data_IF_125988428102
#
_entry.id   IF_125988428102
#
_cell.length_a   1.000
_cell.length_b   1.000
_cell.length_c   1.000
_cell.angle_alpha   90.00
_cell.angle_beta   90.00
_cell.angle_gamma   90.00
#
_symmetry.space_group_name_H-M   'P 1'
#
loop_
_entity.id
_entity.type
_entity.pdbx_description
1 polymer ?
#
# COMPACT_ATOMS: atom_id res chain seq x y z
N UNK A 1 1.07 1.12 3.60
CA UNK A 1 0.48 0.38 4.61
C UNK A 1 -0.29 -0.66 3.83
N UNK A 2 0.00 -2.10 4.86
CA UNK A 2 -0.41 -3.23 4.65
C UNK A 2 -1.47 -3.28 5.02
N UNK A 3 -2.53 -4.02 4.41
CA UNK A 3 -3.64 -4.71 4.88
C UNK A 3 -3.42 -5.65 5.42
N UNK A 4 -3.10 -6.05 6.87
CA UNK A 4 -2.77 -7.75 7.22
C UNK A 4 -3.74 -7.82 8.15
N UNK A 5 -4.23 -8.72 8.39
CA UNK A 5 -5.16 -9.79 9.02
C UNK A 5 -5.17 -9.44 10.82
N UNK A 6 -4.16 -8.51 11.10
CA UNK A 6 -4.10 -8.66 13.12
C UNK A 6 -4.25 -7.15 12.97
N UNK A 7 -5.35 -6.59 14.04
CA UNK A 7 -5.52 -4.84 14.35
C UNK A 7 -6.54 -4.68 14.15
N UNK A 8 -7.35 -4.47 12.84
CA UNK A 8 -8.42 -3.79 12.47
C UNK A 8 -9.85 -4.65 12.50
N UNK A 9 -10.63 -4.32 13.37
CA UNK A 9 -11.57 -5.08 13.49
C UNK A 9 -12.56 -4.58 12.56
N UNK A 10 -12.51 -4.25 11.06
CA UNK A 10 -13.54 -4.05 10.32
C UNK A 10 -13.67 -4.97 8.95
N UNK A 11 -12.89 -5.92 8.54
CA UNK A 11 -13.24 -6.59 7.25
C UNK A 11 -12.68 -8.17 7.42
N UNK A 12 -11.71 -8.59 8.72
CA UNK A 12 -12.06 -9.94 8.46
C UNK A 12 -12.87 -10.84 9.07
N UNK A 13 -14.24 -11.45 8.33
CA UNK A 13 -14.53 -12.20 9.24
C UNK A 13 -13.89 -13.68 8.78
N UNK A 14 -13.03 -14.19 9.27
CA UNK A 14 -12.11 -15.26 9.05
C UNK A 14 -13.05 -16.25 8.51
N UNK A 15 -13.85 -17.00 8.69
CA UNK A 15 -14.97 -18.13 8.04
C UNK A 15 -15.55 -17.64 6.67
N UNK A 16 -15.46 -16.47 6.38
CA UNK A 16 -16.01 -16.25 4.79
C UNK A 16 -14.87 -15.42 4.14
N UNK A 17 -14.23 -15.06 4.89
CA UNK A 17 -12.81 -14.98 3.92
C UNK A 17 -12.02 -16.77 3.02
N UNK A 18 -12.24 -17.06 4.35
CA UNK A 18 -11.67 -18.79 4.11
C UNK A 18 -13.06 -19.20 2.81
N UNK A 19 -14.08 -19.33 3.27
CA UNK A 19 -15.35 -19.93 2.47
C UNK A 19 -15.34 -18.98 1.31
N UNK A 20 -14.74 -18.14 0.90
CA UNK A 20 -14.44 -17.57 -0.52
C UNK A 20 -13.30 -17.89 -1.03
N UNK A 21 -12.38 -17.91 -0.61
CA UNK A 21 -10.96 -19.12 -0.63
C UNK A 21 -10.95 -20.42 -1.21
N UNK A 22 -11.96 -21.38 -0.66
CA UNK A 22 -11.82 -22.68 -0.79
C UNK A 22 -12.89 -23.05 -2.29
N UNK A 23 -13.38 -21.87 -2.70
CA UNK A 23 -13.77 -21.77 -4.47
C UNK A 23 -13.36 -22.16 -5.29
N UNK A 24 -11.94 -22.36 -5.12
CA UNK A 24 -10.87 -21.99 -6.33
C UNK A 24 -9.72 -22.28 -6.08
N UNK A 25 -8.35 -23.29 -6.27
CA UNK A 25 -7.00 -23.47 -6.55
C UNK A 25 -6.42 -22.29 -5.95
N UNK A 26 -6.88 -21.18 -7.06
CA UNK A 26 -6.42 -19.58 -7.05
C UNK A 26 -6.46 -18.92 -6.04
N UNK A 27 -7.71 -18.88 -5.90
CA UNK A 27 -8.40 -18.51 -3.92
C UNK A 27 -7.96 -18.78 -2.79
N UNK A 28 -7.63 -20.32 -2.75
CA UNK A 28 -6.93 -20.79 -1.41
C UNK A 28 -5.52 -20.27 -1.83
N UNK A 29 -4.40 -20.66 -2.57
CA UNK A 29 -3.32 -20.01 -2.68
C UNK A 29 -2.79 -18.48 -2.27
N UNK A 30 -4.12 -17.81 -2.81
CA UNK A 30 -4.13 -16.43 -2.60
C UNK A 30 -4.15 -15.67 -0.89
N UNK A 31 -4.75 -16.73 -0.47
CA UNK A 31 -5.22 -16.73 1.36
C UNK A 31 -4.14 -17.28 1.84
N UNK A 32 -3.39 -18.43 1.25
CA UNK A 32 -2.11 -18.47 1.71
C UNK A 32 -1.07 -17.37 1.84
N UNK A 33 -0.63 -17.03 0.22
CA UNK A 33 -0.09 -15.83 0.07
C UNK A 33 -0.10 -14.76 1.09
N UNK A 34 -1.13 -14.17 1.15
CA UNK A 34 -1.37 -13.20 2.35
C UNK A 34 -1.16 -13.23 3.73
N UNK A 35 -1.34 -15.12 4.16
CA UNK A 35 -0.89 -14.97 5.90
C UNK A 35 0.48 -15.32 5.37
N UNK A 36 0.98 -15.72 4.39
CA UNK A 36 2.37 -16.08 4.49
C UNK A 36 3.11 -14.51 4.52
N UNK A 37 2.99 -13.76 3.28
CA UNK A 37 3.79 -12.32 3.97
C UNK A 37 2.84 -11.61 5.12
N UNK A 38 2.37 -12.03 5.95
CA UNK A 38 1.94 -11.68 6.98
C UNK A 38 3.02 -12.14 8.00
N UNK A 39 3.19 -13.40 8.08
CA UNK A 39 4.14 -13.98 9.13
C UNK A 39 5.30 -13.63 8.68
N UNK A 40 5.91 -13.23 7.32
CA UNK A 40 7.11 -13.05 7.04
C UNK A 40 7.30 -11.45 7.36
N UNK A 41 6.79 -11.08 7.46
CA UNK A 41 6.75 -8.86 7.89
C UNK A 41 6.73 -9.33 9.36
N UNK A 42 6.18 -10.17 9.83
CA UNK A 42 6.10 -10.19 11.41
C UNK A 42 7.57 -10.24 11.97
N UNK A 43 8.43 -11.58 10.88
CA UNK A 43 9.53 -11.83 11.37
C UNK A 43 10.86 -10.24 10.94
N UNK A 44 10.18 -9.74 9.99
CA UNK A 44 11.16 -8.47 10.26
C UNK A 44 11.36 -8.31 8.40
N UNK A 45 11.11 -9.24 8.03
CA UNK A 45 11.44 -9.12 6.57
C UNK A 45 10.56 -8.25 5.55
N UNK A 46 11.01 -7.80 4.61
CA UNK A 46 10.68 -6.77 3.72
C UNK A 46 10.06 -7.52 2.27
N UNK A 47 9.46 -6.77 1.23
CA UNK A 47 8.96 -7.59 0.55
C UNK A 47 9.72 -7.96 -0.74
N UNK A 48 10.81 -7.49 -0.43
CA UNK A 48 12.01 -8.22 -1.53
C UNK A 48 12.87 -9.03 -1.34
N UNK A 49 12.81 -9.37 -0.05
CA UNK A 49 13.56 -10.01 0.67
C UNK A 49 12.44 -11.97 0.43
N UNK A 50 11.09 -11.81 0.35
CA UNK A 50 10.23 -12.93 0.10
C UNK A 50 9.95 -13.61 -1.17
N UNK A 51 10.00 -14.97 -1.33
CA UNK A 51 10.12 -15.45 -2.04
C UNK A 51 9.02 -14.82 -3.76
N UNK A 52 9.60 -14.55 -4.74
CA UNK A 52 9.06 -14.35 -6.17
C UNK A 52 8.13 -14.89 -6.16
N UNK A 53 7.14 -16.03 -5.97
CA UNK A 53 6.20 -16.64 -6.22
C UNK A 53 4.90 -15.82 -5.74
N UNK A 54 5.05 -15.31 -4.30
CA UNK A 54 4.51 -14.36 -4.16
C UNK A 54 3.89 -12.99 -4.73
N UNK A 55 4.47 -12.49 -5.65
CA UNK A 55 4.27 -11.44 -6.56
C UNK A 55 3.98 -11.62 -7.68
N UNK A 56 3.76 -12.87 -8.31
CA UNK A 56 2.99 -13.54 -9.56
C UNK A 56 2.15 -12.82 -10.16
N UNK A 57 2.15 -12.12 -11.42
CA UNK A 57 0.42 -12.00 -12.15
C UNK A 57 0.18 -13.11 -12.38
N UNK A 58 -1.27 -13.19 -11.92
CA UNK A 58 -2.38 -14.05 -11.83
C UNK A 58 -3.25 -13.86 -13.13
N UNK A 59 -2.98 -12.70 -13.76
CA UNK A 59 -4.17 -12.46 -14.96
C UNK A 59 -5.42 -11.44 -14.37
N UNK A 60 -5.71 -11.03 -15.75
CA UNK A 60 -6.77 -10.05 -15.69
C UNK A 60 -8.07 -10.73 -14.65
N UNK A 61 -8.16 -12.08 -14.59
CA UNK A 61 -9.75 -12.83 -13.91
C UNK A 61 -9.72 -12.20 -12.74
N UNK A 62 -8.53 -12.12 -11.66
CA UNK A 62 -8.59 -11.83 -10.06
C UNK A 62 -8.81 -10.70 -10.21
N UNK A 63 -8.47 -9.65 -11.08
CA UNK A 63 -8.83 -8.58 -10.59
C UNK A 63 -10.10 -7.86 -9.98
N UNK A 64 -11.21 -8.40 -9.98
CA UNK A 64 -12.37 -8.19 -9.47
C UNK A 64 -13.45 -8.78 -7.69
N UNK A 65 -11.93 -9.72 -7.67
CA UNK A 65 -11.60 -10.52 -6.42
C UNK A 65 -11.17 -9.62 -5.05
N UNK A 66 -11.61 -9.70 -3.84
CA UNK A 66 -10.82 -8.67 -3.07
C UNK A 66 -9.57 -9.12 -3.02
N UNK A 67 -9.21 -10.87 -2.77
CA UNK A 67 -8.23 -11.53 -2.97
C UNK A 67 -7.12 -10.78 -4.19
N UNK A 68 -7.40 -11.01 -5.45
CA UNK A 68 -7.02 -10.29 -6.58
C UNK A 68 -6.70 -8.88 -6.28
N UNK A 69 -7.18 -8.05 -5.79
CA UNK A 69 -6.81 -6.69 -5.74
C UNK A 69 -5.94 -6.81 -4.75
N UNK A 70 -5.98 -7.35 -3.87
CA UNK A 70 -5.11 -7.28 -2.74
C UNK A 70 -3.74 -7.51 -3.04
N UNK A 71 -3.49 -8.72 -4.02
CA UNK A 71 -2.61 -9.38 -4.77
C UNK A 71 -1.62 -8.36 -5.44
N UNK A 72 -2.88 -7.34 -5.93
CA UNK A 72 -2.43 -6.25 -7.07
C UNK A 72 -1.53 -5.58 -6.38
N UNK A 73 -2.15 -5.08 -5.57
CA UNK A 73 -1.53 -3.79 -4.53
C UNK A 73 -0.34 -4.46 -3.54
N UNK A 74 -0.02 -5.49 -3.97
CA UNK A 74 1.23 -6.00 -2.68
C UNK A 74 2.27 -6.05 -3.86
N UNK A 75 1.87 -6.40 -4.96
CA UNK A 75 2.97 -6.09 -6.10
C UNK A 75 3.23 -4.97 -6.06
N UNK A 76 2.30 -4.35 -6.63
CA UNK A 76 2.46 -2.40 -6.87
C UNK A 76 3.61 -2.17 -5.31
N UNK A 77 3.72 -2.59 -3.79
CA UNK A 77 3.91 -2.13 -3.57
C UNK A 77 5.73 -2.76 -2.94
N UNK A 78 5.71 -3.59 -3.88
CA UNK A 78 7.13 -4.62 -3.56
C UNK A 78 7.97 -3.47 -5.06
N UNK A 79 7.12 -3.46 -6.19
CA UNK A 79 7.76 -2.37 -7.13
C UNK A 79 8.21 -1.18 -6.22
N UNK A 80 7.30 -0.39 -5.01
CA UNK A 80 7.89 0.50 -4.51
C UNK A 80 8.85 0.56 -3.84
N UNK A 81 8.99 -0.46 -2.81
CA UNK A 81 10.09 -0.93 -2.87
C UNK A 81 11.21 -0.91 -3.32
N UNK A 82 11.42 -1.31 -4.40
CA UNK A 82 12.39 -1.55 -5.41
C UNK A 82 12.72 -0.09 -6.27
N UNK A 83 11.80 0.14 -5.89
CA UNK A 83 11.89 2.14 -6.90
C UNK A 83 11.69 1.68 -7.80
N UNK A 84 10.67 0.71 -8.56
CA UNK A 84 10.34 1.09 -10.09
C UNK A 84 9.17 1.83 -9.46
N UNK A 85 9.03 2.69 -9.54
CA UNK A 85 7.73 3.80 -9.23
C UNK A 85 6.95 4.01 -10.36
N UNK A 86 7.40 3.65 -11.64
CA UNK A 86 6.49 3.61 -12.82
C UNK A 86 5.73 2.46 -13.20
N UNK A 87 6.78 0.94 -13.18
CA UNK A 87 5.85 0.33 -12.92
C UNK A 87 4.35 0.17 -12.02
N UNK A 88 4.79 0.57 -10.57
CA UNK A 88 4.01 0.69 -9.43
C UNK A 88 2.94 1.24 -10.12
N UNK A 89 3.02 2.93 -10.89
CA UNK A 89 1.92 3.62 -11.13
C UNK A 89 1.14 3.03 -12.23
N UNK A 90 1.33 2.23 -13.50
CA UNK A 90 1.20 1.65 -14.18
C UNK A 90 0.01 0.32 -13.52
N UNK A 91 0.72 -0.13 -12.38
CA UNK A 91 -0.30 -1.24 -11.66
C UNK A 91 -1.21 -0.35 -11.35
N UNK A 92 -1.44 0.47 -10.55
CA UNK A 92 -1.98 1.46 -9.21
C UNK A 92 -3.08 2.38 -10.27
N UNK A 93 -2.95 2.22 -11.44
CA UNK A 93 -3.80 3.50 -12.08
C UNK A 93 -4.98 2.89 -12.86
N UNK A 94 -4.83 1.21 -13.11
CA UNK A 94 -6.28 0.39 -13.72
C UNK A 94 -7.11 0.44 -12.81
N UNK A 95 -6.73 0.30 -11.02
CA UNK A 95 -6.76 -0.22 -9.95
C UNK A 95 -8.08 1.10 -8.88
N UNK A 96 -7.09 2.05 -9.72
CA UNK A 96 -8.55 3.49 -9.18
C UNK A 96 -9.02 3.94 -9.76
N UNK A 97 -8.88 3.30 -11.32
CA UNK A 97 -9.82 3.60 -11.98
C UNK A 97 -11.35 2.93 -11.82
N UNK A 98 -10.81 1.33 -11.56
CA UNK A 98 -12.15 0.60 -11.05
C UNK A 98 -12.45 0.69 -9.61
N UNK A 99 -11.72 1.57 -9.15
CA UNK A 99 -11.96 2.00 -7.42
C UNK A 99 -13.43 1.23 -6.86
N UNK A 100 -14.54 1.55 -7.58
CA UNK A 100 -15.57 1.78 -7.16
C UNK A 100 -15.84 0.00 -6.60
N UNK A 101 -15.17 -0.92 -7.37
CA UNK A 101 -15.47 -2.36 -7.52
C UNK A 101 -14.96 -2.81 -6.18
N UNK A 102 -14.04 -1.98 -5.65
CA UNK A 102 -12.84 -2.32 -4.61
C UNK A 102 -13.39 -1.97 -3.11
N UNK A 103 -12.87 -2.95 -2.37
CA UNK A 103 -13.55 -2.29 -0.70
C UNK A 103 -12.68 -1.28 -0.63
N UNK A 104 -13.05 -0.32 0.04
CA UNK A 104 -13.02 0.80 1.30
C UNK A 104 -11.27 0.93 1.80
N UNK A 105 -10.80 0.23 2.26
CA UNK A 105 -9.83 0.10 3.06
C UNK A 105 -8.88 -0.27 1.91
N UNK A 106 -9.07 -1.27 0.56
CA UNK A 106 -7.72 -1.11 -0.56
C UNK A 106 -7.64 0.08 -1.21
N UNK A 107 -8.84 0.57 -1.16
CA UNK A 107 -9.12 1.91 -1.73
C UNK A 107 -7.93 3.26 -1.74
N UNK A 108 -8.42 3.25 -0.33
CA UNK A 108 -7.11 3.92 0.51
C UNK A 108 -6.04 3.89 -0.03
N UNK A 109 -5.36 2.28 0.48
CA UNK A 109 -4.14 2.08 0.41
C UNK A 109 -3.74 1.86 -1.12
N UNK A 110 -3.98 1.93 -2.54
CA UNK A 110 -4.24 1.87 -4.01
C UNK A 110 -4.07 3.42 -4.07
N UNK A 111 -4.71 4.76 -3.12
CA UNK A 111 -4.43 5.84 -3.39
C UNK A 111 -3.56 6.58 -2.65
N UNK A 112 -2.99 6.52 -1.25
CA UNK A 112 -1.62 6.68 -0.93
C UNK A 112 -0.54 6.17 -1.68
N UNK A 113 -0.48 4.83 -2.18
CA UNK A 113 0.42 4.43 -2.58
C UNK A 113 0.71 4.66 -4.34
N UNK A 114 -0.25 5.13 -4.79
CA UNK A 114 -0.21 5.37 -6.22
C UNK A 114 0.17 7.21 -5.80
N UNK A 115 -0.45 8.23 -4.94
CA UNK A 115 -0.10 9.14 -4.82
C UNK A 115 1.46 9.83 -4.75
N UNK A 116 1.70 8.56 -3.89
CA UNK A 116 3.14 8.37 -3.42
C UNK A 116 4.44 8.20 -4.65
N UNK A 117 3.97 7.40 -5.51
CA UNK A 117 4.86 6.91 -6.83
C UNK A 117 4.32 8.18 -7.72
N UNK A 118 3.58 8.71 -8.02
CA UNK A 118 2.96 9.97 -8.40
C UNK A 118 4.16 11.35 -8.18
N UNK A 119 3.83 11.49 -6.52
CA UNK A 119 5.02 12.78 -6.18
C UNK A 119 6.40 12.65 -6.57
N UNK A 120 6.96 11.37 -6.65
CA UNK A 120 8.41 11.04 -7.31
C UNK A 120 8.44 11.17 -8.49
N UNK A 121 7.62 10.74 -9.37
CA UNK A 121 7.93 10.93 -10.99
C UNK A 121 7.04 11.55 -11.50
N UNK A 122 5.94 11.97 -11.35
CA UNK A 122 4.87 13.02 -11.79
C UNK A 122 4.38 14.20 -10.61
N UNK A 123 4.90 15.00 -10.37
CA UNK A 123 4.52 15.85 -9.24
C UNK A 123 3.21 16.84 -9.68
N UNK A 124 3.79 17.17 -11.28
CA UNK A 124 2.79 17.43 -11.67
C UNK A 124 1.29 17.57 -12.23
N UNK A 125 1.20 16.14 -12.39
CA UNK A 125 -0.07 15.40 -12.29
C UNK A 125 -1.43 16.04 -11.88
N UNK A 126 -2.42 16.36 -12.66
CA UNK A 126 -3.57 17.42 -11.92
C UNK A 126 -4.58 16.48 -11.28
N UNK A 127 -4.54 14.87 -11.37
CA UNK A 127 -4.88 14.10 -10.35
C UNK A 127 -4.53 13.77 -8.96
N UNK A 128 -3.12 14.13 -8.77
CA UNK A 128 -2.52 14.53 -7.46
C UNK A 128 -3.47 15.27 -6.23
N UNK A 129 -3.68 15.85 -6.78
CA UNK A 129 -4.99 16.71 -5.90
C UNK A 129 -6.40 16.12 -5.96
N UNK A 130 -6.45 15.17 -6.60
CA UNK A 130 -7.90 14.02 -6.39
C UNK A 130 -7.27 13.23 -5.66
N UNK A 131 -6.50 12.63 -5.55
CA UNK A 131 -6.11 11.46 -4.79
C UNK A 131 -5.72 12.05 -3.12
N UNK A 132 -4.73 13.20 -3.43
CA UNK A 132 -4.96 14.16 -1.80
C UNK A 132 -6.29 14.01 -1.44
N UNK A 133 -7.14 15.06 -1.67
CA UNK A 133 -8.61 15.34 -1.19
C UNK A 133 -9.08 13.91 -0.57
N UNK A 134 -9.16 12.34 -1.62
CA UNK A 134 -9.82 11.30 -0.90
C UNK A 134 -9.19 10.48 0.00
N UNK A 135 -7.64 10.56 -0.12
CA UNK A 135 -7.14 10.44 1.04
C UNK A 135 -7.56 11.10 2.56
N UNK A 136 -7.54 12.66 1.98
CA UNK A 136 -8.02 13.08 3.44
C UNK A 136 -9.40 13.28 4.21
N UNK A 137 -10.12 13.02 3.39
CA UNK A 137 -11.23 12.65 4.01
C UNK A 137 -11.63 11.11 4.76
N UNK A 138 -10.47 10.42 4.38
CA UNK A 138 -10.63 8.89 5.24
C UNK A 138 -10.46 9.10 6.60
N UNK A 139 -11.40 8.83 7.29
CA UNK A 139 -10.62 8.13 9.07
C UNK A 139 -9.01 7.75 9.53
N UNK A 140 -9.11 6.40 8.25
CA UNK A 140 -8.15 5.78 8.40
C UNK A 140 -6.91 6.63 8.12
N UNK A 141 -7.08 7.56 7.60
CA UNK A 141 -5.47 8.61 6.96
C UNK A 141 -5.41 9.22 8.13
N UNK A 142 -6.04 9.80 8.69
CA UNK A 142 -5.65 10.48 10.10
C UNK A 142 -5.39 9.56 11.11
N UNK A 143 -5.03 8.40 10.74
CA UNK A 143 -4.33 7.70 11.88
C UNK A 143 -3.28 7.90 11.98
N UNK A 144 -2.10 8.14 12.93
CA UNK A 144 -0.85 7.55 13.24
C UNK A 144 -0.03 6.38 12.66
N UNK A 145 0.00 6.05 11.28
CA UNK A 145 0.38 4.93 10.97
C UNK A 145 1.61 5.56 9.65
N UNK A 146 2.60 4.70 9.69
CA UNK A 146 4.04 5.41 8.84
C UNK A 146 3.61 5.39 7.24
N UNK A 147 2.22 4.35 7.20
CA UNK A 147 2.26 4.70 5.63
C UNK A 147 1.92 5.49 5.17
N UNK A 148 0.41 6.43 6.34
CA UNK A 148 -0.14 7.61 5.77
C UNK A 148 1.18 8.65 6.12
N UNK A 149 1.97 8.80 7.14
CA UNK A 149 3.03 9.31 7.44
C UNK A 149 3.96 9.92 6.18
N UNK A 150 4.29 8.65 5.52
CA UNK A 150 4.95 8.82 4.39
C UNK A 150 4.44 9.34 2.97
N UNK A 151 3.25 9.28 2.91
CA UNK A 151 1.75 10.03 2.05
C UNK A 151 2.18 10.85 2.02
N UNK A 152 1.67 12.14 3.14
CA UNK A 152 1.79 13.17 3.63
C UNK A 152 3.65 13.81 3.46
N UNK A 153 4.20 12.94 3.97
CA UNK A 153 5.23 13.78 4.09
C UNK A 153 5.67 14.13 2.44
N UNK A 154 5.84 13.04 1.31
CA UNK A 154 5.43 12.70 0.12
C UNK A 154 5.13 14.42 -0.64
N UNK A 155 3.63 14.25 -0.34
CA UNK A 155 2.97 15.22 -0.65
C UNK A 155 3.32 16.54 -0.68
N UNK A 156 3.83 17.02 0.86
CA UNK A 156 3.90 18.13 1.25
C UNK A 156 5.67 18.70 0.81
N UNK A 157 6.35 17.75 0.74
CA UNK A 157 7.96 17.94 -0.23
C UNK A 157 7.64 18.35 -1.47
N UNK A 158 7.25 17.50 -1.87
CA UNK A 158 7.02 17.69 -3.51
C UNK A 158 6.02 18.13 -4.41
N UNK A 159 4.92 18.46 -3.92
CA UNK A 159 3.76 19.25 -4.62
C UNK A 159 3.57 20.32 -3.83
N UNK A 160 3.46 20.69 -2.32
CA UNK A 160 2.88 21.71 -1.82
C UNK A 160 4.33 22.32 -1.69
N UNK A 161 5.73 21.65 -1.68
CA UNK A 161 7.50 22.32 -1.73
C UNK A 161 7.26 23.40 0.17
N UNK A 162 6.58 22.56 0.77
CA UNK A 162 6.75 22.84 2.25
C UNK A 162 7.66 21.89 2.70
N UNK A 163 9.18 21.86 2.14
CA UNK A 163 10.03 20.99 2.66
C UNK A 163 10.59 21.03 4.66
N UNK A 164 10.04 22.53 5.38
CA UNK A 164 10.30 22.23 6.60
C UNK A 164 8.81 21.38 7.03
N UNK A 165 7.62 21.30 7.03
CA UNK A 165 6.73 20.76 6.98
C UNK A 165 6.88 19.32 7.22
N UNK A 166 7.39 18.78 5.99
CA UNK A 166 7.57 17.47 5.29
C UNK A 166 8.85 17.41 6.48
N UNK A 167 9.87 17.22 7.01
CA UNK A 167 10.89 17.38 7.28
C UNK A 167 10.26 17.04 8.85
N UNK A 168 9.71 17.79 9.12
CA UNK A 168 9.30 17.75 10.82
C UNK A 168 8.25 16.49 10.92
N UNK A 169 7.67 16.54 9.79
CA UNK A 169 6.50 15.11 9.99
C UNK A 169 7.86 14.07 9.85
N UNK A 170 8.44 13.77 8.95
CA UNK A 170 9.27 12.86 9.30
C UNK A 170 10.27 12.77 10.25
N UNK A 171 10.74 13.55 10.74
CA UNK A 171 11.14 13.43 11.85
C UNK A 171 10.65 13.09 13.28
N UNK A 172 9.02 12.96 13.39
CA UNK A 172 7.86 12.50 13.92
C UNK A 172 8.07 10.94 13.59
N UNK A 173 8.92 10.51 13.08
CA UNK A 173 8.40 8.97 12.42
C UNK A 173 8.53 8.01 13.51
N UNK A 174 8.89 8.22 14.63
CA UNK A 174 9.22 6.85 15.88
C UNK A 174 7.56 7.11 16.61
N UNK A 175 7.02 8.63 16.12
CA UNK A 175 5.66 8.51 17.06
C UNK A 175 4.18 7.88 16.18
N UNK A 176 4.81 6.78 15.30
CA UNK A 176 3.84 6.61 14.27
C UNK A 176 3.76 4.98 13.96
N UNK A 177 2.45 4.33 14.10
CA UNK A 177 2.37 3.08 14.42
C UNK A 177 2.64 2.36 12.97
N UNK A 178 3.59 1.08 13.09
CA UNK A 178 3.84 -0.03 12.24
C UNK A 178 3.22 -0.82 12.47
N UNK A 179 2.27 -1.83 12.12
CA UNK A 179 1.41 -3.15 11.80
C UNK A 179 2.43 -4.28 12.66
N UNK A 180 3.87 -4.25 11.95
CA UNK A 180 4.83 -5.00 12.05
C UNK A 180 6.11 -4.49 11.68
N UNK A 181 7.25 -5.44 12.47
CA UNK A 181 8.96 -4.99 11.73
C UNK A 181 9.00 -4.50 10.24
N UNK A 182 8.71 -5.61 9.41
CA UNK A 182 8.57 -5.72 8.02
C UNK A 182 8.09 -4.15 7.68
N UNK A 183 7.26 -4.15 8.11
CA UNK A 183 6.61 -2.98 7.72
C UNK A 183 7.03 -1.79 7.97
N UNK A 184 8.06 -1.61 8.99
CA UNK A 184 8.70 -0.42 9.39
C UNK A 184 9.79 -0.22 8.60
N UNK A 185 10.01 -1.33 8.21
CA UNK A 185 12.01 -1.36 7.65
C UNK A 185 11.34 -0.94 5.92
N UNK A 186 10.39 -1.30 5.58
CA UNK A 186 9.77 -1.36 4.33
C UNK A 186 8.95 0.49 4.09
N UNK A 187 8.34 1.02 5.11
CA UNK A 187 8.57 2.44 5.40
C UNK A 187 9.33 3.41 5.51
N UNK A 188 10.54 3.14 5.83
CA UNK A 188 11.25 3.49 6.85
C UNK A 188 12.14 3.67 5.13
N UNK A 189 12.37 2.64 4.65
CA UNK A 189 12.87 2.58 3.11
C UNK A 189 12.47 3.55 1.99
N UNK A 190 11.15 3.85 2.13
CA UNK A 190 10.01 4.81 1.30
C UNK A 190 10.84 6.38 1.76
N UNK A 191 10.18 6.17 3.01
CA UNK A 191 10.50 7.81 3.79
C UNK A 191 11.49 8.46 2.97
N UNK A 192 12.53 7.47 3.49
CA UNK A 192 14.02 7.69 3.29
C UNK A 192 14.44 8.50 1.19
N UNK A 193 13.71 7.61 0.42
CA UNK A 193 12.83 8.15 -1.04
C UNK A 193 12.87 9.26 -1.04
N UNK A 194 11.89 10.06 0.04
CA UNK A 194 11.62 11.27 -0.15
C UNK A 194 12.30 12.42 -0.15
N UNK A 195 13.78 12.21 0.65
CA UNK A 195 14.99 13.25 1.05
C UNK A 195 15.84 12.97 0.07
N UNK A 196 15.81 11.85 -0.92
CA UNK A 196 16.62 11.86 -2.11
C UNK A 196 16.15 12.45 -3.52
N UNK A 197 14.61 12.71 -3.38
CA UNK A 197 13.93 13.05 -4.75
C UNK A 197 13.82 14.81 -4.93
#
# INVERSE_FOLDING_TARGET
>A
MFIVLNGIPYSFNDAMSFKIAQKSETGTWLLYVQLAVNAELNQGLTLIEMPAEFFKDLGNDVQTSYFGTWQETLRAQQMLENQDYNSAIDLLVPLWEHKNQIIPLIQLTIAGDLLFARCLVDPQNPQNQELWKFCNKQKSFKQKLLGNLRVKAAYLALIENDVPAAEQLMNSADQFISPSRGEKIFEEKLISAIKNA
#
